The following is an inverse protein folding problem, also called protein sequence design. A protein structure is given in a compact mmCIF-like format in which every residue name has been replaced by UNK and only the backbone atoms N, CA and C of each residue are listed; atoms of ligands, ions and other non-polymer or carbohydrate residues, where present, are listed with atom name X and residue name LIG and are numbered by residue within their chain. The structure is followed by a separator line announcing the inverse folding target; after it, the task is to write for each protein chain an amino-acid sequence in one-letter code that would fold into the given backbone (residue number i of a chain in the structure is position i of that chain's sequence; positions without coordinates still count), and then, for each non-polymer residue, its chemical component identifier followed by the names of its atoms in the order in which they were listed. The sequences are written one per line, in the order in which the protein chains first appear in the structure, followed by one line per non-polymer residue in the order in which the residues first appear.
data_IF_085541711158
#
_entry.id   IF_085541711158
#
_cell.length_a   1.000
_cell.length_b   1.000
_cell.length_c   1.000
_cell.angle_alpha   90.00
_cell.angle_beta   90.00
_cell.angle_gamma   90.00
#
_symmetry.space_group_name_H-M   'P 1'
#
loop_
_entity.id
_entity.type
_entity.pdbx_description
1 polymer ?
#
# COMPACT_ATOMS: atom_id res chain seq x y z
N UNK A 1 -29.57 55.26 5.39
CA UNK A 1 -29.28 55.61 4.33
C UNK A 1 -28.52 54.09 3.94
N UNK A 2 -28.77 53.76 2.41
CA UNK A 2 -29.37 53.81 1.54
C UNK A 2 -28.37 54.35 0.69
N UNK A 3 -27.10 54.17 -0.32
CA UNK A 3 -26.72 54.08 -1.84
C UNK A 3 -26.39 52.51 -2.29
N UNK A 4 -27.30 51.91 -3.26
CA UNK A 4 -27.46 52.86 -4.96
C UNK A 4 -26.77 53.66 -5.36
N UNK A 5 -26.76 53.68 -7.15
CA UNK A 5 -27.06 51.94 -7.55
C UNK A 5 -26.64 52.56 -9.26
N UNK A 6 -26.42 51.51 -10.31
CA UNK A 6 -26.25 51.56 -11.83
C UNK A 6 -24.74 50.90 -12.18
N UNK A 7 -24.74 49.71 -13.05
CA UNK A 7 -24.91 49.79 -14.30
C UNK A 7 -24.56 50.44 -15.38
N UNK A 8 -24.30 50.23 -16.95
CA UNK A 8 -24.21 48.45 -17.18
C UNK A 8 -23.27 48.29 -18.25
N UNK A 9 -23.07 47.39 -19.03
CA UNK A 9 -23.70 46.82 -19.94
C UNK A 9 -22.29 45.76 -20.75
N UNK A 10 -23.08 45.32 -22.15
CA UNK A 10 -22.05 44.97 -23.20
C UNK A 10 -21.69 43.74 -23.10
N UNK A 11 -22.47 42.18 -22.93
CA UNK A 11 -22.95 41.47 -24.10
C UNK A 11 -21.89 41.10 -25.23
N UNK A 12 -22.07 39.43 -25.37
CA UNK A 12 -22.83 38.91 -25.74
C UNK A 12 -23.03 37.25 -26.04
N UNK A 13 -24.42 37.14 -26.28
CA UNK A 13 -25.19 35.84 -25.56
C UNK A 13 -25.15 35.36 -27.37
N UNK A 14 -25.19 33.70 -26.51
CA UNK A 14 -25.10 32.86 -27.87
C UNK A 14 -26.41 31.58 -26.90
N UNK A 15 -27.49 31.44 -28.29
CA UNK A 15 -28.61 30.21 -27.68
C UNK A 15 -28.74 29.35 -28.03
N UNK A 16 -29.65 28.24 -27.87
CA UNK A 16 -29.54 27.15 -28.25
C UNK A 16 -31.08 27.15 -29.22
N UNK A 17 -31.19 26.45 -30.30
CA UNK A 17 -32.46 26.34 -31.07
C UNK A 17 -32.29 25.23 -32.21
N UNK A 18 -32.27 24.13 -32.56
CA UNK A 18 -33.13 23.61 -33.52
C UNK A 18 -32.87 23.10 -34.91
N UNK A 19 -33.26 22.16 -35.18
CA UNK A 19 -33.93 21.37 -34.94
C UNK A 19 -33.96 20.25 -36.50
N UNK A 20 -34.13 18.64 -36.46
CA UNK A 20 -34.60 17.77 -36.82
C UNK A 20 -34.44 16.29 -35.90
N UNK A 21 -35.35 15.91 -36.24
CA UNK A 21 -35.49 14.29 -35.46
C UNK A 21 -35.10 13.16 -37.22
N UNK A 22 -34.89 12.45 -36.90
CA UNK A 22 -35.45 11.30 -37.41
C UNK A 22 -35.24 9.80 -36.97
N UNK A 23 -35.81 8.75 -37.13
CA UNK A 23 -35.88 7.88 -36.32
C UNK A 23 -35.54 6.67 -36.58
N UNK A 24 -35.37 5.51 -35.82
CA UNK A 24 -35.67 3.56 -35.89
C UNK A 24 -35.33 3.04 -36.98
N UNK A 25 -34.22 2.25 -36.73
CA UNK A 25 -34.93 0.49 -36.84
C UNK A 25 -34.00 -0.74 -35.76
N UNK A 26 -34.60 -1.36 -36.21
CA UNK A 26 -34.04 -2.65 -35.40
C UNK A 26 -33.82 -4.07 -36.04
N UNK A 27 -32.40 -4.93 -35.75
CA UNK A 27 -32.69 -5.83 -35.89
C UNK A 27 -31.27 -6.69 -35.93
N UNK A 28 -31.41 -7.68 -34.17
CA UNK A 28 -30.99 -9.35 -34.61
C UNK A 28 -29.46 -9.41 -34.92
N UNK A 29 -29.20 -10.37 -33.81
CA UNK A 29 -28.21 -11.99 -33.98
C UNK A 29 -26.40 -10.99 -34.42
N UNK A 30 -25.85 -11.88 -33.52
CA UNK A 30 -25.06 -13.27 -33.45
C UNK A 30 -23.34 -13.06 -34.16
N UNK A 31 -22.50 -12.69 -33.68
CA UNK A 31 -20.86 -14.21 -33.89
C UNK A 31 -19.98 -14.09 -34.85
N UNK A 32 -18.85 -13.39 -34.49
CA UNK A 32 -17.96 -13.57 -35.31
C UNK A 32 -17.12 -12.54 -36.26
N UNK A 33 -15.61 -12.48 -35.82
CA UNK A 33 -14.64 -12.52 -37.11
C UNK A 33 -15.11 -11.58 -38.41
N UNK A 34 -14.16 -10.69 -38.65
CA UNK A 34 -12.64 -10.11 -38.97
C UNK A 34 -12.14 -9.30 -38.42
N UNK A 35 -10.57 -9.73 -39.23
CA UNK A 35 -9.78 -8.29 -38.60
C UNK A 35 -9.55 -7.30 -40.01
N UNK A 36 -9.71 -5.89 -39.94
CA UNK A 36 -8.70 -4.77 -40.57
C UNK A 36 -9.07 -3.64 -39.59
N UNK A 37 -8.11 -3.02 -39.15
CA UNK A 37 -6.47 -1.82 -39.77
C UNK A 37 -7.53 -0.39 -40.19
N UNK A 38 -7.29 0.68 -40.02
CA UNK A 38 -6.30 1.19 -39.06
C UNK A 38 -6.95 2.26 -38.39
N UNK A 39 -6.04 2.73 -37.16
CA UNK A 39 -5.63 4.27 -36.89
C UNK A 39 -4.85 4.31 -35.87
N UNK A 40 -3.60 4.39 -36.14
CA UNK A 40 -2.65 4.67 -35.30
C UNK A 40 -2.84 5.66 -34.43
N UNK A 41 -2.51 5.22 -32.74
CA UNK A 41 -1.71 5.86 -31.43
C UNK A 41 -0.09 5.53 -31.14
N UNK A 42 0.71 6.32 -32.02
CA UNK A 42 1.83 5.67 -32.29
C UNK A 42 3.14 6.07 -30.97
N UNK A 43 2.96 6.62 -30.29
CA UNK A 43 3.55 7.52 -29.44
C UNK A 43 4.55 6.87 -28.12
N UNK A 44 4.78 5.53 -28.47
CA UNK A 44 5.43 4.38 -27.90
C UNK A 44 6.55 3.28 -28.24
N UNK A 45 6.62 3.25 -29.62
CA UNK A 45 7.42 2.37 -30.39
C UNK A 45 9.07 3.31 -30.74
N UNK A 46 9.11 4.37 -30.98
CA UNK A 46 10.28 4.83 -31.16
C UNK A 46 11.06 5.06 -30.50
N UNK A 47 11.46 4.16 -29.18
CA UNK A 47 12.46 4.34 -28.29
C UNK A 47 13.00 3.24 -27.75
N UNK A 48 12.82 2.25 -28.26
CA UNK A 48 13.44 0.72 -27.33
C UNK A 48 13.70 0.34 -28.89
N UNK A 49 15.29 0.16 -28.62
CA UNK A 49 15.92 -0.77 -29.80
C UNK A 49 16.11 -2.02 -29.63
N UNK A 50 16.05 -2.72 -28.16
CA UNK A 50 16.21 -3.78 -27.39
C UNK A 50 14.67 -4.59 -27.10
N UNK A 51 14.19 -5.70 -27.71
CA UNK A 51 12.65 -6.31 -26.78
C UNK A 51 13.08 -6.92 -25.21
N UNK A 52 13.91 -7.02 -25.12
CA UNK A 52 14.27 -7.39 -23.76
C UNK A 52 14.34 -5.88 -22.36
N UNK A 53 14.71 -4.75 -23.03
CA UNK A 53 14.63 -3.43 -22.27
C UNK A 53 13.30 -3.36 -22.84
N UNK A 54 12.44 -3.57 -23.67
CA UNK A 54 10.85 -3.38 -23.79
C UNK A 54 9.81 -4.36 -22.91
N UNK A 55 10.84 -5.40 -22.65
CA UNK A 55 9.64 -6.42 -21.79
C UNK A 55 10.14 -5.76 -20.58
N UNK A 56 11.38 -5.54 -19.87
CA UNK A 56 11.70 -4.73 -18.76
C UNK A 56 10.93 -3.37 -18.40
N UNK A 57 11.18 -2.30 -19.15
CA UNK A 57 10.53 -1.13 -19.35
C UNK A 57 8.36 -1.81 -18.45
N UNK A 58 7.59 -2.16 -19.80
CA UNK A 58 6.84 -2.67 -19.72
C UNK A 58 6.13 -3.64 -18.59
N UNK A 59 6.67 -4.37 -18.00
CA UNK A 59 6.96 -5.12 -16.52
C UNK A 59 6.72 -4.26 -15.33
N UNK A 60 7.60 -3.53 -15.62
CA UNK A 60 7.77 -2.10 -14.59
C UNK A 60 6.84 -1.26 -14.27
N UNK A 61 6.13 -0.47 -15.95
CA UNK A 61 4.98 0.34 -15.81
C UNK A 61 3.66 -0.54 -15.73
N UNK A 62 3.22 -1.29 -15.83
CA UNK A 62 1.89 -2.36 -15.69
C UNK A 62 2.58 -3.50 -14.41
N UNK A 63 3.55 -3.11 -13.25
CA UNK A 63 3.54 -3.49 -12.09
C UNK A 63 3.30 -5.02 -12.26
N UNK A 64 3.38 -6.01 -13.02
CA UNK A 64 3.75 -7.11 -13.22
C UNK A 64 4.00 -7.82 -12.20
N UNK A 65 3.37 -8.91 -11.85
CA UNK A 65 3.92 -9.59 -10.71
C UNK A 65 5.01 -10.75 -10.99
N UNK A 66 5.94 -10.70 -10.53
CA UNK A 66 6.99 -11.07 -10.73
C UNK A 66 6.79 -13.15 -11.35
N UNK A 67 5.99 -13.84 -10.52
CA UNK A 67 5.35 -15.04 -10.86
C UNK A 67 4.96 -15.51 -12.13
N UNK A 68 3.75 -14.36 -12.75
CA UNK A 68 3.28 -14.37 -14.25
C UNK A 68 4.44 -13.48 -15.29
N UNK A 69 5.47 -13.03 -14.66
CA UNK A 69 6.59 -12.56 -15.83
C UNK A 69 7.59 -13.96 -15.64
N UNK A 70 7.54 -14.50 -14.88
CA UNK A 70 8.56 -15.59 -15.16
C UNK A 70 8.33 -16.91 -16.09
N UNK A 71 6.81 -17.19 -15.84
CA UNK A 71 6.03 -17.43 -16.65
C UNK A 71 5.56 -17.59 -17.75
N UNK A 72 6.13 -16.00 -18.28
CA UNK A 72 5.78 -15.40 -19.66
C UNK A 72 7.21 -15.49 -19.98
N UNK A 73 8.13 -15.46 -19.21
CA UNK A 73 9.66 -15.55 -19.50
C UNK A 73 9.50 -17.47 -20.12
N UNK A 74 9.07 -17.93 -19.77
CA UNK A 74 9.67 -19.64 -19.77
C UNK A 74 8.84 -19.78 -21.31
N UNK A 75 7.59 -19.83 -21.14
CA UNK A 75 6.58 -19.93 -22.31
C UNK A 75 7.44 -19.47 -23.80
N UNK A 76 7.61 -18.03 -23.65
CA UNK A 76 8.42 -16.78 -24.81
C UNK A 76 10.21 -17.81 -25.07
N UNK A 77 10.28 -18.70 -24.21
CA UNK A 77 11.66 -19.20 -24.05
C UNK A 77 11.22 -20.66 -24.97
N UNK A 78 10.18 -21.15 -25.29
CA UNK A 78 10.41 -22.11 -26.04
C UNK A 78 10.69 -21.53 -27.63
N UNK A 79 10.12 -20.48 -28.17
CA UNK A 79 10.54 -20.11 -29.52
C UNK A 79 11.95 -20.04 -29.75
N UNK A 80 12.41 -20.28 -31.11
CA UNK A 80 13.58 -20.25 -31.43
C UNK A 80 13.83 -18.69 -31.24
N UNK A 81 13.47 -17.72 -31.82
CA UNK A 81 14.18 -16.17 -31.53
C UNK A 81 14.30 -15.63 -30.34
N UNK A 82 13.57 -16.21 -29.52
CA UNK A 82 14.15 -15.33 -28.00
C UNK A 82 14.65 -16.49 -26.85
N UNK A 83 15.74 -17.24 -26.97
CA UNK A 83 16.78 -18.38 -26.63
C UNK A 83 17.67 -17.02 -25.63
N UNK A 84 18.17 -15.93 -25.85
CA UNK A 84 18.67 -14.66 -25.27
C UNK A 84 18.21 -14.43 -23.85
N UNK A 85 16.74 -14.15 -24.14
CA UNK A 85 15.75 -13.84 -23.13
C UNK A 85 16.12 -14.73 -21.55
N UNK A 86 16.10 -14.09 -20.55
CA UNK A 86 16.06 -14.72 -19.31
C UNK A 86 14.91 -15.73 -18.57
N UNK A 87 15.11 -16.80 -17.63
CA UNK A 87 13.81 -17.67 -17.38
C UNK A 87 13.40 -17.34 -15.94
N UNK A 88 13.63 -16.33 -15.30
CA UNK A 88 13.65 -15.23 -14.10
C UNK A 88 13.62 -14.02 -14.11
N UNK A 89 12.30 -13.67 -13.60
CA UNK A 89 11.76 -11.97 -13.61
C UNK A 89 13.02 -11.18 -13.21
N UNK A 90 13.67 -11.69 -11.99
CA UNK A 90 14.48 -11.31 -11.16
C UNK A 90 15.70 -10.55 -12.60
N UNK A 91 16.01 -11.49 -13.17
CA UNK A 91 17.26 -11.66 -14.33
C UNK A 91 16.93 -10.63 -14.72
N UNK A 92 15.52 -10.59 -15.82
CA UNK A 92 14.87 -9.43 -16.64
C UNK A 92 15.02 -8.21 -16.00
N UNK A 93 14.93 -7.99 -14.75
CA UNK A 93 14.39 -6.61 -14.13
C UNK A 93 16.52 -6.21 -14.01
N UNK A 94 17.14 -7.08 -13.58
CA UNK A 94 18.87 -6.59 -13.55
C UNK A 94 18.79 -6.46 -11.92
N UNK A 95 17.80 -6.95 -11.40
CA UNK A 95 17.81 -7.02 -9.82
C UNK A 95 18.72 -7.04 -9.02
N UNK A 96 19.63 -6.53 -8.07
CA UNK A 96 20.75 -7.27 -6.94
C UNK A 96 20.87 -8.83 -6.57
N UNK A 97 21.59 -9.16 -6.92
CA UNK A 97 21.56 -10.42 -6.44
C UNK A 97 23.06 -10.59 -5.12
N UNK A 98 23.55 -9.08 -5.35
CA UNK A 98 24.58 -9.06 -3.87
C UNK A 98 24.44 -7.69 -3.73
N UNK A 99 24.75 -7.85 -2.18
CA UNK A 99 24.27 -6.56 -1.63
C UNK A 99 25.80 -6.30 -1.32
N UNK A 100 26.37 -5.37 -1.18
CA UNK A 100 27.56 -4.91 -0.74
C UNK A 100 27.59 -4.76 0.59
N UNK A 101 28.50 -5.83 1.17
CA UNK A 101 28.65 -6.03 2.75
C UNK A 101 28.98 -5.00 3.75
N UNK A 102 28.76 -3.53 4.06
CA UNK A 102 29.35 -2.26 4.54
C UNK A 102 29.53 -3.07 5.85
N UNK A 103 30.63 -3.20 6.41
CA UNK A 103 31.35 -3.25 7.98
C UNK A 103 30.37 -2.35 8.50
N UNK A 104 29.57 -2.92 9.48
CA UNK A 104 28.65 -1.99 10.39
C UNK A 104 29.43 -1.52 11.67
N UNK A 105 29.12 0.13 11.53
CA UNK A 105 29.49 0.92 12.93
C UNK A 105 28.62 0.85 13.62
N UNK A 106 29.56 0.67 14.72
CA UNK A 106 29.07 0.29 15.88
C UNK A 106 27.33 1.32 16.87
N UNK A 107 27.36 2.01 15.86
CA UNK A 107 26.45 3.32 16.05
C UNK A 107 25.08 2.37 15.01
N UNK A 108 24.89 1.84 14.57
CA UNK A 108 24.21 1.87 13.61
C UNK A 108 22.91 0.79 13.60
N UNK A 109 21.69 1.74 13.59
CA UNK A 109 20.23 1.20 13.56
C UNK A 109 20.09 0.08 12.47
N UNK A 110 19.08 -0.98 13.22
CA UNK A 110 18.45 -2.00 12.66
C UNK A 110 16.51 -1.87 12.96
N UNK A 111 16.66 -1.81 11.21
CA UNK A 111 15.18 -1.45 10.93
C UNK A 111 14.68 -2.95 10.75
N UNK A 112 13.96 -3.22 11.16
CA UNK A 112 12.92 -4.65 11.07
C UNK A 112 11.90 -4.55 10.12
N UNK A 113 11.60 -4.91 8.99
CA UNK A 113 10.39 -4.65 7.93
C UNK A 113 9.56 -5.97 8.25
N UNK A 114 8.54 -6.46 8.77
CA UNK A 114 8.30 -7.57 9.00
C UNK A 114 6.85 -7.92 7.66
N UNK A 115 7.11 -7.11 6.92
CA UNK A 115 5.65 -6.86 5.25
C UNK A 115 6.10 -8.19 4.77
N UNK A 116 6.19 -9.05 4.63
CA UNK A 116 6.03 -10.24 4.04
C UNK A 116 5.39 -11.74 4.52
N UNK A 117 5.30 -11.70 6.07
CA UNK A 117 4.98 -12.20 6.83
C UNK A 117 3.29 -11.59 7.07
N UNK A 118 2.95 -10.48 6.91
CA UNK A 118 1.83 -10.11 7.11
C UNK A 118 0.74 -9.94 6.00
N UNK A 119 1.41 -9.97 4.56
CA UNK A 119 0.57 -9.99 3.07
C UNK A 119 0.82 -11.64 2.90
N UNK A 120 1.04 -12.86 3.39
CA UNK A 120 0.62 -14.02 2.85
C UNK A 120 -0.41 -14.24 3.56
N UNK A 121 -0.47 -13.94 5.20
CA UNK A 121 -1.78 -14.18 5.75
C UNK A 121 -3.13 -13.33 5.64
N UNK A 122 -2.83 -11.96 4.77
CA UNK A 122 -3.71 -10.96 4.45
C UNK A 122 -5.05 -11.77 3.22
N UNK A 123 -4.16 -12.95 2.77
CA UNK A 123 -4.40 -13.49 1.21
C UNK A 123 -5.67 -14.68 1.66
N UNK A 124 -5.16 -15.64 2.52
CA UNK A 124 -5.51 -16.45 2.49
C UNK A 124 -6.91 -17.06 3.79
N UNK A 125 -7.70 -17.81 3.01
CA UNK A 125 -8.93 -17.51 3.65
C UNK A 125 -9.43 -18.57 4.81
N UNK A 126 -8.60 -18.62 4.90
CA UNK A 126 -8.50 -19.97 6.61
C UNK A 126 -7.81 -18.96 8.25
N UNK A 127 -8.34 -19.04 9.02
CA UNK A 127 -8.38 -18.36 10.11
C UNK A 127 -7.08 -17.57 10.57
N UNK A 128 -6.90 -16.34 10.97
CA UNK A 128 -5.55 -16.18 11.75
C UNK A 128 -4.61 -16.89 12.83
N UNK A 129 -3.74 -16.99 12.22
CA UNK A 129 -2.86 -18.02 13.05
C UNK A 129 -2.33 -17.15 14.27
N UNK A 130 -2.18 -17.80 15.36
CA UNK A 130 -1.96 -17.19 16.96
C UNK A 130 -0.44 -16.27 16.46
N UNK A 131 -0.71 -15.04 16.54
CA UNK A 131 0.41 -14.00 16.33
C UNK A 131 2.00 -14.58 17.73
N UNK A 132 1.32 -15.23 18.32
CA UNK A 132 2.58 -16.06 18.96
C UNK A 132 3.02 -17.02 18.08
N UNK A 133 2.53 -18.07 17.51
CA UNK A 133 2.91 -19.08 16.91
C UNK A 133 3.75 -18.26 15.80
N UNK A 134 3.16 -17.47 15.29
CA UNK A 134 3.76 -16.37 13.80
C UNK A 134 5.18 -15.58 14.13
N UNK A 135 5.34 -14.91 15.31
CA UNK A 135 6.03 -14.44 15.92
C UNK A 135 7.37 -14.95 16.86
N UNK A 136 6.82 -16.64 17.04
CA UNK A 136 7.89 -17.48 18.17
C UNK A 136 9.33 -17.31 17.89
N UNK A 137 9.77 -18.27 16.53
CA UNK A 137 11.01 -18.67 16.13
C UNK A 137 12.01 -17.33 15.81
N UNK A 138 11.03 -16.00 14.88
CA UNK A 138 11.71 -14.49 15.14
C UNK A 138 11.75 -14.05 16.59
N UNK A 139 11.12 -14.47 17.49
CA UNK A 139 11.28 -14.15 19.26
C UNK A 139 12.61 -14.84 20.05
N UNK A 140 12.60 -16.13 19.41
CA UNK A 140 13.32 -16.77 19.70
C UNK A 140 14.96 -16.36 19.12
N UNK A 141 15.37 -16.10 18.09
CA UNK A 141 16.20 -15.83 17.11
C UNK A 141 16.88 -14.35 17.60
N UNK A 142 15.55 -13.10 17.22
CA UNK A 142 15.94 -11.90 18.55
C UNK A 142 16.66 -12.07 19.82
N UNK A 143 15.87 -12.72 20.70
CA UNK A 143 17.02 -12.54 22.08
C UNK A 143 18.04 -13.00 22.05
N UNK A 144 18.53 -14.73 21.32
CA UNK A 144 20.00 -14.64 20.96
C UNK A 144 20.54 -14.10 20.43
N UNK A 145 20.09 -13.14 19.23
CA UNK A 145 21.07 -12.56 18.57
C UNK A 145 21.06 -10.98 20.32
N UNK A 146 20.10 -10.43 20.62
CA UNK A 146 20.45 -9.42 21.42
C UNK A 146 21.07 -10.06 22.54
N UNK A 147 21.23 -11.15 23.46
CA UNK A 147 21.95 -11.36 24.36
C UNK A 147 23.04 -12.24 24.18
N UNK A 148 23.41 -12.54 23.21
CA UNK A 148 24.68 -12.97 22.64
C UNK A 148 25.31 -12.81 21.37
N UNK A 149 24.93 -11.91 20.71
CA UNK A 149 25.25 -11.38 19.64
C UNK A 149 25.60 -12.08 18.56
N UNK A 150 26.26 -11.46 17.22
CA UNK A 150 26.22 -12.33 16.29
C UNK A 150 27.96 -12.32 15.89
N UNK A 151 28.37 -13.65 15.70
CA UNK A 151 29.71 -14.06 15.29
C UNK A 151 30.29 -13.72 14.12
N UNK A 152 30.78 -12.46 13.90
CA UNK A 152 31.76 -12.20 12.64
C UNK A 152 33.14 -12.18 12.41
N UNK A 153 34.10 -12.89 11.59
CA UNK A 153 35.20 -12.78 11.11
C UNK A 153 36.09 -12.61 12.65
N UNK A 154 35.25 -13.15 13.71
CA UNK A 154 36.03 -13.75 15.49
C UNK A 154 35.54 -12.85 15.86
N UNK A 155 34.96 -11.81 15.63
CA UNK A 155 34.66 -10.32 16.91
C UNK A 155 32.93 -10.40 16.80
N UNK A 156 32.48 -9.80 17.85
CA UNK A 156 31.14 -10.29 18.42
C UNK A 156 30.54 -9.15 18.10
N UNK A 157 29.10 -9.61 17.35
CA UNK A 157 28.27 -7.49 16.91
C UNK A 157 27.51 -7.69 18.10
N UNK A 158 26.57 -7.49 18.82
CA UNK A 158 25.74 -7.02 19.89
C UNK A 158 24.68 -6.31 19.21
N UNK A 159 23.16 -6.60 18.38
CA UNK A 159 22.34 -6.00 17.56
C UNK A 159 21.08 -5.50 18.42
N UNK A 160 21.45 -4.16 18.06
CA UNK A 160 20.09 -3.32 18.73
C UNK A 160 18.81 -3.22 18.31
N UNK A 161 17.58 -3.70 18.11
CA UNK A 161 16.23 -3.38 16.91
C UNK A 161 16.10 -1.78 17.61
N UNK A 162 16.13 -1.27 16.75
CA UNK A 162 15.57 0.44 16.84
C UNK A 162 14.09 0.39 16.38
N UNK A 163 13.66 -0.26 15.36
CA UNK A 163 12.41 0.21 14.97
C UNK A 163 11.61 -1.03 14.11
N UNK A 164 10.01 -1.66 14.72
CA UNK A 164 9.42 -2.17 13.41
C UNK A 164 9.00 -1.76 12.23
N UNK A 165 9.32 -1.82 11.45
CA UNK A 165 8.37 -0.94 9.75
C UNK A 165 7.59 -2.05 9.26
N UNK A 166 6.23 -1.49 9.22
CA UNK A 166 4.94 -2.33 9.19
C UNK A 166 4.16 -1.86 8.26
N UNK A 167 2.63 -1.88 7.65
CA UNK A 167 1.57 -1.01 7.11
C UNK A 167 0.77 -1.30 8.29
N UNK A 168 -0.55 -0.58 8.20
CA UNK A 168 -1.58 -0.19 8.74
C UNK A 168 -2.03 -1.89 9.67
N UNK A 169 -3.16 -2.60 8.40
CA UNK A 169 -3.31 -4.19 9.01
C UNK A 169 -1.72 -4.60 9.69
N UNK A 170 -0.76 -4.51 9.20
CA UNK A 170 0.51 -5.74 9.66
C UNK A 170 1.15 -5.29 11.74
N UNK A 171 1.06 -3.71 11.34
CA UNK A 171 1.11 -3.34 12.76
C UNK A 171 0.24 -3.16 13.71
N UNK A 172 -1.14 -3.72 13.42
CA UNK A 172 -2.19 -4.34 14.42
C UNK A 172 -2.81 -5.69 14.65
N UNK A 173 -1.93 -6.36 13.94
CA UNK A 173 -2.13 -7.94 13.84
C UNK A 173 -0.53 -8.08 14.80
N UNK A 174 0.81 -7.78 14.79
CA UNK A 174 1.67 -7.99 15.74
C UNK A 174 1.72 -7.54 17.11
N UNK A 175 1.01 -5.82 17.12
CA UNK A 175 0.53 -5.21 18.32
C UNK A 175 -0.73 -6.05 19.06
N UNK A 176 -1.69 -6.50 18.31
CA UNK A 176 -2.70 -7.67 18.73
C UNK A 176 -3.59 -6.32 19.48
N UNK A 177 -3.71 -4.96 18.52
CA UNK A 177 -4.52 -3.83 18.34
C UNK A 177 -5.92 -3.72 17.97
N UNK A 178 -6.60 -3.11 18.05
CA UNK A 178 -7.83 -2.67 16.86
C UNK A 178 -7.34 -2.24 15.24
N UNK A 179 -7.65 -2.59 14.52
CA UNK A 179 -7.15 -2.46 13.12
C UNK A 179 -7.65 -1.32 12.45
N UNK A 180 -7.24 -0.48 11.55
CA UNK A 180 -7.87 0.33 10.94
C UNK A 180 -9.02 0.82 10.57
N UNK A 181 -10.11 0.05 11.44
CA UNK A 181 -11.65 0.34 10.89
C UNK A 181 -12.23 0.53 12.63
N UNK A 182 -11.34 0.28 13.58
CA UNK A 182 -11.83 0.21 15.05
C UNK A 182 -11.56 1.53 15.69
N UNK A 183 -13.09 1.70 16.86
CA UNK A 183 -13.34 2.98 16.90
C UNK A 183 -12.54 3.84 18.10
N UNK A 184 -10.98 2.90 18.86
CA UNK A 184 -10.09 3.18 19.85
C UNK A 184 -9.15 2.43 18.47
N UNK A 185 -8.81 3.11 17.46
CA UNK A 185 -7.66 2.36 16.46
C UNK A 185 -6.38 3.32 16.39
N UNK A 186 -5.85 4.39 17.05
CA UNK A 186 -5.04 4.99 16.66
C UNK A 186 -3.71 4.33 18.01
N UNK A 187 -2.45 4.42 17.28
CA UNK A 187 -2.05 3.35 18.49
C UNK A 187 -1.13 4.25 19.01
N UNK A 188 -0.93 5.74 18.91
CA UNK A 188 -0.13 6.77 19.15
C UNK A 188 -1.08 7.77 20.29
N UNK A 189 -2.43 7.28 20.00
CA UNK A 189 -2.89 8.24 21.46
C UNK A 189 -4.47 7.73 21.69
N UNK A 190 -5.14 7.76 22.84
CA UNK A 190 -6.45 7.39 23.33
C UNK A 190 -7.65 8.24 22.52
N UNK A 191 -7.09 8.34 21.54
CA UNK A 191 -9.02 9.10 20.52
C UNK A 191 -9.52 8.16 20.73
N UNK A 192 -10.91 8.38 20.66
CA UNK A 192 -12.01 7.61 20.07
C UNK A 192 -13.11 8.29 19.27
N UNK A 193 -12.88 7.21 18.09
CA UNK A 193 -14.10 8.01 17.07
C UNK A 193 -15.31 8.34 17.56
N UNK A 194 -16.25 8.94 16.58
CA UNK A 194 -17.41 9.33 16.81
C UNK A 194 -18.33 9.23 15.62
N UNK A 195 -19.60 8.33 15.77
CA UNK A 195 -20.37 8.68 14.31
C UNK A 195 -20.71 9.74 14.40
N UNK A 196 -20.54 10.33 13.01
CA UNK A 196 -21.35 11.42 12.81
C UNK A 196 -21.81 11.46 11.13
N UNK A 197 -23.06 11.36 10.60
CA UNK A 197 -23.53 11.42 9.11
C UNK A 197 -23.35 9.76 8.80
N UNK A 198 -23.54 8.95 9.36
CA UNK A 198 -23.03 7.32 9.35
C UNK A 198 -21.44 7.16 8.82
N UNK A 199 -20.96 8.19 9.06
CA UNK A 199 -19.42 8.30 8.88
C UNK A 199 -18.40 8.37 10.91
N UNK A 200 -17.59 7.34 10.84
CA UNK A 200 -16.92 7.67 12.07
C UNK A 200 -15.46 8.59 11.56
N UNK A 201 -15.50 9.92 12.36
CA UNK A 201 -14.50 11.09 12.34
C UNK A 201 -13.80 10.57 14.08
N UNK A 202 -12.85 11.80 14.05
CA UNK A 202 -11.74 11.04 14.55
C UNK A 202 -11.32 13.21 14.73
N UNK A 203 -12.29 13.36 15.34
CA UNK A 203 -12.18 15.20 15.88
C UNK A 203 -11.90 16.01 17.35
N UNK A 204 -11.40 14.98 17.97
CA UNK A 204 -11.06 15.42 19.49
C UNK A 204 -9.25 15.70 18.95
N UNK A 205 -8.89 16.92 19.56
CA UNK A 205 -7.35 17.52 19.73
C UNK A 205 -7.00 17.27 20.63
N UNK A 206 -5.44 17.15 21.46
CA UNK A 206 -5.32 16.83 22.81
C UNK A 206 -5.37 15.86 23.33
N UNK A 207 -5.78 14.53 22.29
CA UNK A 207 -5.79 13.78 23.30
C UNK A 207 -4.48 13.03 23.73
N UNK A 208 -4.47 12.19 25.18
CA UNK A 208 -3.28 11.74 25.41
C UNK A 208 -2.74 10.91 25.01
N UNK A 209 -1.65 10.55 25.00
CA UNK A 209 -0.70 10.25 23.96
C UNK A 209 -0.49 7.95 24.73
N UNK A 210 -0.42 7.52 24.29
CA UNK A 210 0.02 6.60 24.79
C UNK A 210 1.33 6.04 24.96
N UNK A 211 1.37 5.53 25.99
CA UNK A 211 3.27 5.35 26.06
C UNK A 211 3.49 3.75 26.31
N UNK A 212 4.59 3.39 26.81
CA UNK A 212 5.01 1.76 26.81
C UNK A 212 4.74 1.06 27.74
N UNK A 213 4.20 2.18 28.96
CA UNK A 213 3.57 1.99 30.39
C UNK A 213 2.29 1.61 30.13
N UNK A 214 1.52 2.22 29.15
CA UNK A 214 -0.12 1.86 29.21
C UNK A 214 -0.32 1.07 28.11
N UNK A 215 0.47 0.83 27.45
CA UNK A 215 0.54 -0.41 26.26
C UNK A 215 0.86 -1.21 27.22
N UNK A 216 1.79 -1.81 27.93
CA UNK A 216 2.06 -3.19 28.53
C UNK A 216 1.59 -3.57 29.58
N UNK A 217 0.68 -2.33 30.82
CA UNK A 217 -0.26 -2.59 31.48
C UNK A 217 -1.76 -2.84 31.20
N UNK A 218 -2.14 -2.52 29.68
CA UNK A 218 -3.35 -2.62 29.13
C UNK A 218 -4.30 -1.83 29.46
N UNK A 219 -3.86 -0.60 29.66
CA UNK A 219 -4.92 0.47 30.41
C UNK A 219 -5.74 0.68 29.51
N UNK A 220 -5.65 0.67 28.58
CA UNK A 220 -7.02 0.83 27.22
C UNK A 220 -7.61 -0.65 26.93
N UNK A 221 -8.30 -1.05 27.94
CA UNK A 221 -9.06 -2.47 27.51
C UNK A 221 -9.46 -2.35 25.94
N UNK A 222 -10.64 -1.26 25.53
CA UNK A 222 -11.13 -1.41 23.99
C UNK A 222 -9.57 -1.44 23.06
N UNK A 223 -8.68 -0.28 23.12
CA UNK A 223 -7.86 -0.81 22.20
C UNK A 223 -6.88 -2.23 21.81
N UNK A 224 -6.89 -2.74 22.66
CA UNK A 224 -6.12 -4.39 22.69
C UNK A 224 -7.38 -5.30 22.33
N UNK A 225 -6.82 -6.07 21.05
CA UNK A 225 -7.50 -7.54 21.26
C UNK A 225 -7.17 -8.51 22.06
N UNK A 226 -5.69 -8.58 22.08
CA UNK A 226 -5.20 -9.02 23.13
C UNK A 226 -3.72 -8.62 23.82
N UNK A 227 -2.60 -9.44 24.31
CA UNK A 227 -1.16 -9.08 24.38
C UNK A 227 -0.63 -9.51 23.06
N UNK A 228 0.29 -8.70 23.10
CA UNK A 228 1.35 -8.40 21.90
C UNK A 228 2.81 -9.60 22.38
N UNK A 229 3.15 -10.65 21.46
CA UNK A 229 4.22 -11.24 21.54
C UNK A 229 5.45 -10.21 21.50
N UNK A 230 5.58 -8.99 21.26
CA UNK A 230 6.41 -7.99 20.91
C UNK A 230 7.12 -7.54 22.60
N UNK A 231 5.49 -7.82 23.21
CA UNK A 231 6.20 -7.15 24.73
C UNK A 231 6.62 -7.90 25.68
N UNK A 232 7.33 -8.99 25.06
CA UNK A 232 8.75 -9.84 25.58
C UNK A 232 10.10 -9.28 25.80
N UNK A 233 10.22 -8.05 24.05
CA UNK A 233 11.31 -7.25 24.01
C UNK A 233 11.42 -6.23 24.93
N UNK A 234 12.80 -5.66 25.22
CA UNK A 234 12.90 -4.38 25.65
C UNK A 234 12.83 -3.20 24.74
N UNK A 235 11.62 -3.08 24.37
CA UNK A 235 11.34 -2.03 23.27
C UNK A 235 10.00 -1.66 23.23
N UNK A 236 10.32 -0.23 23.30
CA UNK A 236 9.03 1.01 23.51
C UNK A 236 7.83 0.79 22.32
N UNK A 237 6.32 -0.29 22.48
CA UNK A 237 5.95 -0.72 21.95
C UNK A 237 4.92 0.44 21.02
N UNK A 238 4.84 2.20 21.97
CA UNK A 238 4.37 3.44 20.85
C UNK A 238 5.50 4.04 20.44
N UNK A 239 6.68 3.54 20.58
CA UNK A 239 7.91 4.84 19.87
C UNK A 239 8.69 4.12 19.03
N UNK A 240 8.88 2.78 19.24
CA UNK A 240 9.62 1.89 17.97
C UNK A 240 8.53 1.20 17.15
N UNK A 241 7.55 1.48 17.18
CA UNK A 241 6.38 1.08 16.01
C UNK A 241 6.10 2.15 15.06
N UNK A 242 6.85 2.84 14.39
CA UNK A 242 6.52 3.93 13.86
C UNK A 242 4.75 4.06 12.70
N UNK A 243 4.66 5.20 12.47
CA UNK A 243 3.58 4.93 11.66
C UNK A 243 4.37 4.73 10.07
N UNK A 244 3.78 3.86 9.06
CA UNK A 244 4.86 3.76 7.89
C UNK A 244 3.81 5.11 6.99
N UNK A 245 5.02 5.45 6.34
CA UNK A 245 4.44 6.82 5.29
C UNK A 245 3.93 6.77 4.15
N UNK A 246 4.40 5.17 3.14
CA UNK A 246 4.22 5.08 1.66
C UNK A 246 2.92 4.63 2.37
N UNK A 247 2.28 3.90 2.80
CA UNK A 247 0.79 3.37 2.71
C UNK A 247 -0.48 4.48 3.75
N UNK A 248 0.72 5.62 4.74
CA UNK A 248 -0.86 6.29 5.41
C UNK A 248 -0.73 7.16 4.62
N UNK A 249 0.18 8.57 3.83
CA UNK A 249 0.33 9.25 3.40
C UNK A 249 0.26 9.39 2.09
N UNK A 250 1.20 8.65 1.20
CA UNK A 250 1.45 8.59 0.02
C UNK A 250 0.12 7.85 -0.66
N UNK A 251 -0.53 6.58 -0.38
CA UNK A 251 -1.22 5.49 -0.75
C UNK A 251 -2.17 6.19 -0.07
N UNK A 252 -2.31 6.14 1.17
CA UNK A 252 -3.53 6.57 1.95
C UNK A 252 -4.31 7.99 2.31
N UNK A 253 -3.61 8.84 1.41
CA UNK A 253 -3.94 10.37 1.57
C UNK A 253 -3.82 10.84 -0.10
N UNK A 254 -2.65 11.24 -0.19
CA UNK A 254 -1.98 11.72 -1.50
C UNK A 254 -2.87 10.81 -2.83
N UNK A 255 -2.87 10.01 -2.84
CA UNK A 255 -3.95 8.84 -3.72
C UNK A 255 -5.18 9.67 -3.86
N UNK A 256 -5.55 9.47 -2.71
CA UNK A 256 -6.95 10.54 -2.54
C UNK A 256 -7.10 11.77 -3.16
N UNK A 257 -6.52 12.83 -2.92
CA UNK A 257 -6.74 13.89 -3.28
C UNK A 257 -6.06 14.09 -4.75
N UNK A 258 -5.14 13.25 -5.26
CA UNK A 258 -5.09 13.38 -6.68
C UNK A 258 -6.19 13.28 -7.21
N UNK A 259 -6.65 11.90 -6.56
CA UNK A 259 -7.90 11.44 -7.51
C UNK A 259 -8.86 12.21 -7.83
N UNK A 260 -9.64 13.29 -6.68
CA UNK A 260 -10.37 14.39 -6.29
C UNK A 260 -10.22 15.24 -7.54
N UNK A 261 -8.73 16.05 -7.58
CA UNK A 261 -8.42 16.85 -8.05
C UNK A 261 -8.22 16.49 -9.68
N UNK A 262 -7.88 15.48 -10.46
CA UNK A 262 -7.68 15.52 -11.47
C UNK A 262 -9.15 14.69 -12.35
N UNK A 263 -9.80 13.87 -11.47
CA UNK A 263 -11.30 13.18 -11.86
C UNK A 263 -12.53 14.32 -11.69
N UNK A 264 -12.37 15.55 -11.16
CA UNK A 264 -13.06 16.95 -11.15
C UNK A 264 -14.33 16.54 -10.54
N UNK A 265 -14.95 15.27 -10.44
CA UNK A 265 -16.13 15.00 -9.84
C UNK A 265 -15.66 13.83 -8.13
N UNK A 266 -15.61 13.97 -7.16
CA UNK A 266 -15.99 13.14 -6.17
C UNK A 266 -17.25 12.26 -6.80
N UNK A 267 -17.34 10.91 -6.30
CA UNK A 267 -18.53 9.94 -6.28
C UNK A 267 -19.28 11.23 -4.87
N UNK A 268 -20.36 11.75 -5.07
CA UNK A 268 -20.91 12.73 -4.57
C UNK A 268 -20.90 11.73 -3.01
N UNK A 269 -21.89 10.26 -3.04
CA UNK A 269 -21.88 9.57 -2.11
C UNK A 269 -21.40 8.62 -2.24
N UNK A 270 -21.27 7.61 -0.93
CA UNK A 270 -21.22 5.97 -1.22
C UNK A 270 -22.70 5.81 -0.27
N UNK A 271 -23.47 6.11 -1.49
CA UNK A 271 -24.59 5.92 -0.56
C UNK A 271 -25.15 4.08 -0.73
N UNK A 272 -25.45 4.14 0.47
CA UNK A 272 -25.66 2.42 1.29
C UNK A 272 -26.94 2.11 -0.05
N UNK A 273 -26.42 1.02 -0.38
CA UNK A 273 -27.73 0.55 -1.48
C UNK A 273 -29.52 -0.26 -0.60
N UNK A 274 -29.68 0.34 0.59
CA UNK A 274 -30.32 0.04 1.04
C UNK A 274 -31.16 1.36 2.04
N UNK A 275 -31.74 2.20 0.86
CA UNK A 275 -32.95 3.09 1.49
C UNK A 275 -34.46 2.70 0.84
#
# INVERSE_FOLDING_TARGET
MKNTFETNSDDTQWSPSNFATLEENQSDLDSNNFLSSDENDSDFADKLEDPIDFLRQWAVCHKIQSTALTELQTYLKSFPNFKLLPSDSRTLLKTPRSTEVKLMQPDRMFILALNQMCYEHSQVSRAPQNVENVLEDFLVELKEIQENGIEYEGEIYIAKIDCFVCDAPARSYILSIKCHNGYKRCSKCCITGEYRDNREVFIQTGCRRRTDESFRSHEDNEHHIGKSPLTQLQIDMINRVPLEYMHLICLGSVKKLLKLWIKSKPAPFKISSNQ
#
